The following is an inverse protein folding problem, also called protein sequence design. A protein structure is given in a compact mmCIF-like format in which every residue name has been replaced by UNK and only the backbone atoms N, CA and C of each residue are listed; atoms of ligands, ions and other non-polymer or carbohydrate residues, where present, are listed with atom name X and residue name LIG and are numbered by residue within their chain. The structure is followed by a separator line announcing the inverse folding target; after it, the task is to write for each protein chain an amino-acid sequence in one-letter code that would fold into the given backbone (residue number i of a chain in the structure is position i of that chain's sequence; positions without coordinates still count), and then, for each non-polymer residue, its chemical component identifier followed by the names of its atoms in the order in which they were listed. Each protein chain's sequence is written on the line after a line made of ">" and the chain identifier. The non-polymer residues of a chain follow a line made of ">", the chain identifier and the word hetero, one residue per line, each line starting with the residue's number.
data_IF_647291192033
#
_entry.id   IF_647291192033
#
_cell.length_a   1.000
_cell.length_b   1.000
_cell.length_c   1.000
_cell.angle_alpha   90.00
_cell.angle_beta   90.00
_cell.angle_gamma   90.00
#
_symmetry.space_group_name_H-M   'P 1'
#
loop_
_entity.id
_entity.type
_entity.pdbx_description
1 polymer ?
#
# COMPACT_ATOMS: atom_id res chain seq x y z
N UNK A 1 8.09 13.48 8.31
CA UNK A 1 8.73 12.22 8.35
C UNK A 1 9.99 12.36 7.24
N UNK A 2 11.03 11.99 7.92
CA UNK A 2 12.23 12.10 6.53
C UNK A 2 11.62 10.97 6.26
N UNK A 3 11.93 10.68 4.61
CA UNK A 3 11.79 10.12 3.91
C UNK A 3 13.42 8.86 3.37
N UNK A 4 13.14 7.62 3.51
CA UNK A 4 14.51 7.31 3.11
C UNK A 4 14.79 7.54 1.40
N UNK A 5 16.29 8.02 0.86
CA UNK A 5 16.25 7.38 -0.31
C UNK A 5 16.35 5.74 -1.33
N UNK A 6 15.71 5.21 -1.66
CA UNK A 6 15.91 3.66 -2.01
C UNK A 6 15.74 3.95 -3.12
N UNK A 7 16.52 2.27 -3.57
CA UNK A 7 16.65 1.95 -5.23
C UNK A 7 15.46 1.07 -5.73
N UNK A 8 15.05 1.74 -6.77
CA UNK A 8 13.68 0.87 -7.41
C UNK A 8 14.24 -0.93 -7.49
N UNK A 9 13.46 -1.43 -6.79
CA UNK A 9 13.86 -3.17 -6.99
C UNK A 9 13.51 -3.35 -8.96
N UNK A 10 12.99 -2.60 -9.35
CA UNK A 10 12.20 -2.80 -10.86
C UNK A 10 13.46 -2.02 -12.00
N UNK A 11 13.87 -0.99 -11.62
CA UNK A 11 14.56 -0.28 -12.89
C UNK A 11 15.80 -0.09 -12.25
N UNK A 12 16.06 0.08 -10.93
CA UNK A 12 17.25 0.43 -10.39
C UNK A 12 17.10 1.93 -9.69
N UNK A 13 16.60 2.79 -10.31
CA UNK A 13 16.36 4.32 -10.24
C UNK A 13 16.13 4.67 -8.81
N UNK A 14 16.76 5.46 -8.08
CA UNK A 14 16.77 6.10 -6.82
C UNK A 14 14.96 6.92 -6.43
N UNK A 15 14.66 6.18 -5.49
CA UNK A 15 13.20 7.55 -4.73
C UNK A 15 13.12 7.45 -3.67
N UNK A 16 12.41 8.39 -3.27
CA UNK A 16 12.04 8.74 -1.94
C UNK A 16 10.57 8.05 -1.59
N UNK A 17 11.08 7.21 -0.28
CA UNK A 17 10.37 6.18 -0.15
C UNK A 17 9.77 5.66 1.62
N UNK A 18 8.46 4.79 1.85
CA UNK A 18 8.70 4.99 3.15
C UNK A 18 9.24 3.21 3.49
N UNK A 19 8.90 2.88 4.79
CA UNK A 19 9.75 1.47 4.66
C UNK A 19 9.77 0.28 3.69
N UNK A 20 8.18 0.11 3.83
CA UNK A 20 7.52 -0.41 2.78
C UNK A 20 7.72 -0.79 1.10
N UNK A 21 8.21 0.88 0.68
CA UNK A 21 8.32 1.69 -0.87
C UNK A 21 9.26 0.40 -1.38
N UNK A 22 8.89 -0.75 -2.57
CA UNK A 22 10.16 -1.26 -3.24
C UNK A 22 10.38 -0.88 -4.20
N UNK A 23 9.26 0.47 -4.98
CA UNK A 23 9.33 0.41 -6.21
C UNK A 23 9.20 1.46 -6.87
N UNK A 24 9.84 2.75 -8.12
CA UNK A 24 9.38 3.75 -7.94
C UNK A 24 7.66 4.10 -8.12
N UNK A 25 7.34 5.52 -8.37
CA UNK A 25 6.02 5.07 -8.99
C UNK A 25 5.39 4.65 -10.18
N UNK A 26 6.38 4.65 -11.17
CA UNK A 26 6.28 3.97 -12.42
C UNK A 26 6.30 2.86 -12.70
N UNK A 27 6.98 2.07 -11.92
CA UNK A 27 7.50 0.65 -11.17
C UNK A 27 5.73 -0.19 -11.12
N UNK A 28 5.70 0.84 -9.66
CA UNK A 28 4.65 0.20 -8.88
C UNK A 28 3.19 0.37 -9.75
N UNK A 29 3.06 1.51 -10.60
CA UNK A 29 1.70 1.49 -10.79
C UNK A 29 1.82 0.02 -12.38
N UNK A 30 3.10 0.11 -13.00
CA UNK A 30 3.00 -1.02 -14.02
C UNK A 30 2.71 -2.25 -13.66
N UNK A 31 3.08 -2.59 -12.36
CA UNK A 31 3.38 -4.06 -11.67
C UNK A 31 1.57 -3.82 -10.70
N UNK A 32 1.07 -3.15 -10.38
CA UNK A 32 -0.35 -3.37 -10.47
C UNK A 32 -1.10 -3.31 -11.72
N UNK A 33 -0.82 -2.70 -12.45
CA UNK A 33 -1.63 -2.78 -13.77
C UNK A 33 -1.30 -4.12 -13.77
N UNK A 34 -0.18 -4.90 -14.03
CA UNK A 34 -0.43 -6.48 -14.22
C UNK A 34 -0.95 -7.49 -13.72
N UNK A 35 -1.27 -6.92 -12.29
CA UNK A 35 -1.53 -7.78 -11.11
C UNK A 35 -3.21 -7.92 -11.13
N UNK A 36 -3.91 -6.70 -11.56
CA UNK A 36 -4.76 -6.38 -11.46
C UNK A 36 -6.26 -7.84 -12.30
N UNK A 37 -5.39 -7.71 -13.96
CA UNK A 37 -6.41 -8.06 -14.78
C UNK A 37 -5.25 -9.31 -15.18
N UNK A 38 -6.04 -10.57 -15.04
CA UNK A 38 -5.53 -11.77 -15.55
C UNK A 38 -6.36 -12.64 -15.58
N UNK A 39 -5.58 -13.82 -16.44
CA UNK A 39 -6.72 -14.68 -17.56
C UNK A 39 -7.51 -15.38 -15.99
N UNK A 40 -8.22 -16.01 -16.01
CA UNK A 40 -9.34 -16.58 -15.37
C UNK A 40 -10.05 -17.68 -16.15
N UNK A 41 -10.56 -18.36 -15.50
CA UNK A 41 -11.62 -19.30 -16.21
C UNK A 41 -12.94 -19.46 -15.55
N UNK A 42 -13.75 -19.58 -16.43
CA UNK A 42 -15.17 -19.14 -16.32
C UNK A 42 -15.48 -20.37 -15.53
N UNK A 43 -16.83 -20.08 -14.02
CA UNK A 43 -17.09 -20.86 -13.59
C UNK A 43 -18.11 -21.31 -13.93
N UNK A 44 -19.11 -20.54 -14.80
CA UNK A 44 -20.56 -21.69 -15.61
C UNK A 44 -20.06 -22.34 -17.11
N UNK A 45 -19.22 -22.06 -17.67
CA UNK A 45 -18.96 -21.93 -19.31
C UNK A 45 -17.12 -23.04 -19.11
N UNK A 46 -16.66 -22.34 -18.28
CA UNK A 46 -15.37 -23.19 -18.16
C UNK A 46 -14.09 -22.13 -19.97
N UNK A 47 -14.40 -20.84 -19.85
CA UNK A 47 -14.07 -20.58 -20.95
C UNK A 47 -12.48 -19.38 -20.27
N UNK A 48 -11.38 -19.41 -20.84
CA UNK A 48 -10.37 -18.26 -20.21
C UNK A 48 -10.72 -17.05 -20.64
N UNK A 49 -11.16 -16.07 -19.66
CA UNK A 49 -10.97 -14.82 -20.09
C UNK A 49 -10.63 -13.44 -18.95
N UNK A 50 -10.07 -12.56 -19.37
CA UNK A 50 -9.61 -11.57 -18.61
C UNK A 50 -10.31 -11.00 -17.56
N UNK A 51 -10.09 -11.01 -16.23
CA UNK A 51 -10.90 -11.00 -14.81
C UNK A 51 -10.07 -10.23 -14.24
N UNK A 52 -10.66 -9.44 -12.82
CA UNK A 52 -10.16 -8.44 -11.74
C UNK A 52 -9.85 -10.00 -10.92
N UNK A 53 -9.96 -9.36 -9.88
CA UNK A 53 -9.35 -10.56 -8.80
C UNK A 53 -10.68 -11.09 -8.06
N UNK A 54 -11.84 -10.81 -8.04
CA UNK A 54 -12.94 -11.28 -7.96
C UNK A 54 -13.89 -11.77 -9.10
N UNK A 55 -13.35 -11.52 -9.96
CA UNK A 55 -14.12 -12.24 -11.40
C UNK A 55 -14.59 -13.82 -11.37
N UNK A 56 -15.59 -14.31 -11.07
CA UNK A 56 -15.66 -15.59 -11.52
C UNK A 56 -16.21 -16.18 -12.99
N UNK A 57 -16.91 -15.04 -13.87
CA UNK A 57 -17.47 -15.69 -14.74
C UNK A 57 -17.23 -14.58 -15.70
N UNK A 58 -17.22 -15.31 -17.00
CA UNK A 58 -16.99 -14.14 -17.93
C UNK A 58 -18.13 -13.58 -18.39
N UNK A 59 -17.42 -12.16 -19.22
CA UNK A 59 -18.78 -11.12 -19.68
C UNK A 59 -20.37 -11.94 -19.62
N UNK A 60 -20.50 -12.69 -20.52
CA UNK A 60 -21.60 -13.52 -21.35
C UNK A 60 -22.39 -14.09 -19.84
N UNK A 61 -21.61 -14.95 -19.41
CA UNK A 61 -22.81 -15.52 -17.87
C UNK A 61 -22.70 -14.48 -17.29
N UNK A 62 -21.51 -13.59 -16.76
CA UNK A 62 -22.26 -12.76 -15.87
C UNK A 62 -23.39 -12.01 -15.94
N UNK A 63 -23.45 -11.20 -17.43
CA UNK A 63 -24.84 -10.46 -17.47
C UNK A 63 -26.02 -11.62 -17.65
N UNK A 64 -26.09 -12.94 -17.70
CA UNK A 64 -27.07 -14.23 -17.78
C UNK A 64 -27.24 -13.76 -16.15
N UNK A 65 -26.42 -14.40 -15.31
CA UNK A 65 -26.54 -14.29 -14.14
C UNK A 65 -27.14 -12.84 -13.20
N UNK A 66 -26.58 -11.74 -13.80
CA UNK A 66 -27.21 -10.66 -13.37
C UNK A 66 -28.70 -10.63 -13.84
N UNK A 67 -29.24 -11.07 -14.84
CA UNK A 67 -30.69 -10.93 -14.98
C UNK A 67 -31.33 -12.21 -14.42
N UNK A 68 -30.72 -13.01 -14.37
CA UNK A 68 -31.54 -14.06 -13.68
C UNK A 68 -31.59 -13.38 -12.02
N UNK A 69 -30.57 -13.01 -11.63
CA UNK A 69 -30.85 -12.63 -10.58
C UNK A 69 -32.00 -11.37 -10.15
N UNK A 70 -31.71 -10.31 -10.91
CA UNK A 70 -32.61 -9.01 -11.43
C UNK A 70 -34.39 -9.84 -11.80
N UNK A 71 -34.48 -10.68 -12.04
CA UNK A 71 -35.78 -11.54 -12.63
C UNK A 71 -36.30 -11.95 -11.16
N UNK A 72 -35.58 -12.87 -10.36
CA UNK A 72 -35.92 -13.33 -8.83
C UNK A 72 -35.98 -12.45 -8.29
N UNK A 73 -35.21 -10.91 -7.89
CA UNK A 73 -35.72 -9.52 -7.12
C UNK A 73 -36.82 -8.89 -7.79
N UNK A 74 -37.32 -9.27 -8.89
CA UNK A 74 -38.68 -8.81 -9.32
C UNK A 74 -40.40 -9.67 -8.84
N UNK A 75 -39.65 -10.63 -9.19
CA UNK A 75 -40.61 -12.17 -8.11
C UNK A 75 -40.53 -11.54 -7.33
N UNK A 76 -39.96 -11.82 -6.26
CA UNK A 76 -39.80 -11.91 -4.71
C UNK A 76 -40.12 -10.72 -3.52
N UNK A 77 -39.78 -9.63 -4.66
CA UNK A 77 -39.31 -8.53 -3.97
C UNK A 77 -38.15 -8.31 -2.82
N UNK A 78 -38.59 -7.68 -1.76
CA UNK A 78 -38.24 -6.61 -0.78
C UNK A 78 -38.52 -7.59 0.67
N UNK A 79 -37.18 -8.46 1.13
CA UNK A 79 -37.20 -8.98 2.17
C UNK A 79 -37.73 -8.23 3.37
N UNK A 80 -36.43 -7.37 3.37
CA UNK A 80 -36.95 -6.05 4.65
C UNK A 80 -37.54 -5.09 3.85
N UNK A 81 -38.66 -4.41 3.84
CA UNK A 81 -39.29 -3.02 3.41
C UNK A 81 -38.85 -1.71 4.41
N UNK A 82 -38.37 -1.10 3.86
CA UNK A 82 -38.27 0.33 4.73
C UNK A 82 -39.52 0.89 5.36
N UNK A 83 -39.13 0.86 6.40
CA UNK A 83 -39.91 1.61 7.54
C UNK A 83 -40.47 0.40 8.29
N UNK A 84 -40.05 -0.50 7.93
CA UNK A 84 -40.78 -1.66 9.14
C UNK A 84 -39.91 -1.88 10.30
N UNK A 85 -40.38 -2.34 11.66
CA UNK A 85 -39.49 -2.38 12.89
C UNK A 85 -38.85 -4.18 12.59
N UNK A 86 -37.67 -4.07 13.26
CA UNK A 86 -36.63 -5.03 13.06
C UNK A 86 -35.75 -5.18 14.32
N UNK A 87 -35.22 -5.74 15.30
CA UNK A 87 -34.29 -5.98 16.11
C UNK A 87 -32.45 -6.19 15.94
N UNK A 88 -32.16 -4.92 17.04
CA UNK A 88 -30.52 -4.90 16.84
C UNK A 88 -29.79 -6.28 17.22
N UNK A 89 -29.14 -6.45 16.51
CA UNK A 89 -27.87 -7.60 17.16
C UNK A 89 -27.28 -7.64 17.97
N UNK A 90 -27.47 -6.39 18.66
CA UNK A 90 -26.27 -6.54 19.79
C UNK A 90 -27.19 -5.92 21.30
N UNK A 91 -28.48 -5.47 21.13
CA UNK A 91 -28.87 -4.98 22.15
C UNK A 91 -30.47 -5.06 22.25
N UNK A 92 -30.88 -5.86 21.42
CA UNK A 92 -32.18 -6.32 21.31
C UNK A 92 -33.15 -4.94 20.67
N UNK A 93 -33.39 -4.25 21.32
CA UNK A 93 -34.14 -3.22 20.72
C UNK A 93 -34.47 -3.20 19.77
N UNK A 94 -35.65 -2.71 19.11
CA UNK A 94 -36.59 -2.47 17.55
C UNK A 94 -36.49 -0.96 17.55
N UNK A 95 -36.08 -1.02 16.03
CA UNK A 95 -35.42 0.18 15.40
C UNK A 95 -36.10 0.25 14.22
N UNK A 96 -36.71 1.30 13.38
CA UNK A 96 -37.13 1.55 11.99
C UNK A 96 -36.10 0.95 11.25
N UNK A 97 -36.62 0.31 10.03
CA UNK A 97 -35.73 -0.38 8.77
C UNK A 97 -35.46 1.07 7.90
N UNK A 98 -34.28 1.84 8.11
CA UNK A 98 -34.14 2.77 6.93
C UNK A 98 -33.23 2.23 5.78
N UNK A 99 -32.33 1.08 6.27
CA UNK A 99 -31.27 0.54 4.88
C UNK A 99 -31.80 -1.39 4.80
N UNK A 100 -31.94 -1.71 3.77
CA UNK A 100 -32.07 -2.79 3.57
C UNK A 100 -30.84 -3.98 4.20
N UNK A 101 -29.15 -3.02 4.17
CA UNK A 101 -28.67 -3.69 5.13
C UNK A 101 -28.40 -3.52 6.56
N UNK A 102 -28.93 -2.74 7.42
CA UNK A 102 -28.97 -2.19 8.36
C UNK A 102 -29.57 -3.16 9.43
N UNK A 103 -28.29 -3.55 10.59
CA UNK A 103 -28.38 -4.20 11.35
C UNK A 103 -28.57 -4.40 12.69
N UNK A 104 -28.40 -2.72 12.97
CA UNK A 104 -27.98 -2.17 14.44
C UNK A 104 -29.13 -0.80 14.25
N UNK A 105 -29.76 -0.76 15.71
CA UNK A 105 -30.56 0.46 16.07
C UNK A 105 -29.97 1.70 16.24
N UNK A 106 -28.40 1.87 16.48
CA UNK A 106 -27.73 3.37 16.68
C UNK A 106 -26.28 2.95 16.24
N UNK A 107 -25.67 4.54 16.45
CA UNK A 107 -24.12 4.29 15.57
C UNK A 107 -23.39 3.35 16.83
N UNK A 108 -23.56 3.41 18.06
CA UNK A 108 -22.90 2.80 19.42
C UNK A 108 -23.05 1.87 18.83
N UNK A 109 -24.42 1.05 18.47
CA UNK A 109 -24.44 -0.70 18.53
C UNK A 109 -23.47 -0.89 17.19
N UNK A 110 -23.80 0.14 15.89
CA UNK A 110 -22.93 -0.30 14.73
C UNK A 110 -21.56 -0.59 15.28
N UNK A 111 -20.60 0.43 16.45
CA UNK A 111 -19.54 0.65 16.00
C UNK A 111 -18.98 -0.63 17.22
N UNK A 112 -19.56 -1.00 18.02
CA UNK A 112 -19.77 -2.19 18.83
C UNK A 112 -19.85 -3.64 17.86
N UNK A 113 -20.64 -4.16 17.06
CA UNK A 113 -20.90 -5.16 16.21
C UNK A 113 -19.56 -5.15 15.15
N UNK A 114 -19.04 -4.41 14.74
CA UNK A 114 -18.41 -3.69 13.54
C UNK A 114 -17.01 -4.04 14.23
N UNK A 115 -16.47 -3.89 15.31
CA UNK A 115 -15.46 -3.67 16.28
C UNK A 115 -15.37 -5.53 16.07
N UNK A 116 -16.38 -5.82 17.06
CA UNK A 116 -16.46 -7.65 17.50
C UNK A 116 -16.27 -8.84 16.22
N UNK A 117 -17.35 -7.84 14.96
CA UNK A 117 -16.52 -8.63 13.88
C UNK A 117 -15.26 -8.99 13.38
N UNK A 118 -14.51 -7.37 13.35
CA UNK A 118 -13.23 -7.32 13.11
C UNK A 118 -12.57 -7.78 14.03
N UNK A 119 -12.58 -8.05 15.23
CA UNK A 119 -11.61 -9.05 16.12
C UNK A 119 -11.81 -10.59 15.60
N UNK A 120 -13.08 -10.78 15.52
CA UNK A 120 -13.05 -12.08 15.32
C UNK A 120 -12.93 -12.60 13.31
N UNK A 121 -12.59 -12.23 12.84
CA UNK A 121 -12.15 -12.36 11.12
C UNK A 121 -10.71 -11.87 11.47
N UNK A 122 -10.07 -11.53 12.16
CA UNK A 122 -8.87 -10.91 11.54
C UNK A 122 -8.00 -11.52 13.05
N UNK A 123 -8.60 -12.87 13.64
CA UNK A 123 -8.42 -13.40 15.05
C UNK A 123 -7.33 -14.30 14.01
N UNK A 124 -5.88 -14.47 14.69
CA UNK A 124 -5.08 -15.90 13.35
C UNK A 124 -4.32 -14.98 12.18
N UNK A 125 -5.54 -13.89 11.61
CA UNK A 125 -5.02 -13.77 9.84
C UNK A 125 -3.33 -13.71 10.13
N UNK A 126 -2.51 -12.88 11.41
CA UNK A 126 -1.43 -12.20 11.20
C UNK A 126 -0.33 -14.02 11.57
N UNK A 127 -0.81 -14.98 11.65
CA UNK A 127 -0.25 -15.98 12.20
C UNK A 127 -0.26 -16.93 10.84
N UNK A 128 -1.49 -17.18 9.78
CA UNK A 128 -1.44 -17.69 9.26
C UNK A 128 -1.24 -17.38 7.28
N UNK A 129 -0.99 -15.94 7.35
CA UNK A 129 -1.00 -15.38 5.93
C UNK A 129 0.54 -15.36 5.47
N UNK A 130 1.80 -15.91 6.46
CA UNK A 130 3.56 -16.47 6.07
C UNK A 130 3.22 -14.48 5.49
N UNK A 131 3.06 -13.27 5.77
CA UNK A 131 3.25 -11.91 5.31
C UNK A 131 4.15 -11.18 6.01
N UNK A 132 4.10 -11.56 7.33
CA UNK A 132 5.35 -11.08 8.23
C UNK A 132 6.73 -11.80 7.50
N UNK A 133 7.19 -12.58 7.51
CA UNK A 133 8.36 -13.06 7.02
C UNK A 133 8.59 -12.75 5.47
N UNK A 134 7.34 -12.59 4.83
CA UNK A 134 7.82 -12.45 3.25
C UNK A 134 8.07 -10.94 3.24
N UNK A 135 7.35 -10.04 4.16
CA UNK A 135 7.37 -8.55 4.04
C UNK A 135 9.04 -8.34 5.44
N UNK A 136 9.48 -9.08 6.19
CA UNK A 136 11.01 -9.35 6.30
C UNK A 136 11.98 -9.36 5.38
N UNK A 137 11.84 -10.21 4.13
CA UNK A 137 12.46 -10.78 3.81
C UNK A 137 12.88 -9.86 2.34
N UNK A 138 11.51 -9.10 1.99
CA UNK A 138 11.75 -7.83 1.28
C UNK A 138 12.31 -7.17 1.74
N UNK A 139 11.85 -6.41 3.25
CA UNK A 139 13.04 -5.06 3.39
C UNK A 139 14.32 -5.81 3.64
N UNK A 140 14.98 -7.07 4.14
CA UNK A 140 16.23 -7.05 3.77
C UNK A 140 16.95 -7.50 2.18
N UNK A 141 16.04 -7.23 1.30
CA UNK A 141 16.22 -7.75 0.41
C UNK A 141 16.74 -6.17 -0.57
N UNK A 142 15.76 -5.06 0.37
CA UNK A 142 15.82 -3.44 -0.23
C UNK A 142 17.02 -2.85 0.24
N UNK A 143 17.68 -2.35 -1.02
CA UNK A 143 19.03 -1.33 -1.11
C UNK A 143 18.32 -0.09 -0.89
N UNK A 144 19.26 0.86 -0.45
CA UNK A 144 19.19 2.19 -0.14
C UNK A 144 19.89 2.66 -1.22
N UNK A 145 19.86 4.20 -1.22
CA UNK A 145 20.63 5.02 -2.33
C UNK A 145 21.28 6.02 -1.46
N UNK A 146 22.68 6.10 -1.25
CA UNK A 146 23.20 6.53 -0.41
C UNK A 146 23.06 8.31 -1.26
N UNK A 147 23.01 9.56 -0.26
CA UNK A 147 22.89 10.90 -0.58
C UNK A 147 23.70 11.55 -0.82
N UNK A 148 24.87 11.06 -0.70
CA UNK A 148 26.37 11.83 -0.87
C UNK A 148 26.65 11.63 -1.44
N UNK A 149 27.17 9.56 -1.94
CA UNK A 149 27.97 9.25 -2.72
C UNK A 149 27.08 8.48 -4.00
N UNK A 150 26.10 8.12 -4.12
CA UNK A 150 25.05 7.74 -5.03
C UNK A 150 25.08 6.17 -5.06
N UNK A 151 25.62 5.59 -4.12
CA UNK A 151 25.93 4.35 -4.13
C UNK A 151 24.74 3.73 -3.57
N UNK A 152 24.34 2.02 -4.23
CA UNK A 152 23.55 1.28 -3.55
C UNK A 152 24.30 0.71 -2.50
N UNK A 153 23.54 0.51 -0.88
CA UNK A 153 24.05 -0.38 0.48
C UNK A 153 22.57 -0.71 0.98
N UNK A 154 23.29 -1.52 1.92
CA UNK A 154 22.02 -2.63 2.34
C UNK A 154 21.98 -1.71 3.92
N UNK A 155 20.86 -1.64 4.55
CA UNK A 155 20.87 -0.91 6.39
C UNK A 155 19.59 -1.56 6.11
N UNK A 156 19.59 -2.09 7.57
CA UNK A 156 18.53 -2.38 8.63
C UNK A 156 18.06 -0.92 9.09
N UNK A 157 18.98 -0.37 9.16
CA UNK A 157 18.94 1.55 9.84
C UNK A 157 18.10 2.58 8.83
N UNK A 158 17.52 3.40 9.69
CA UNK A 158 16.93 4.71 8.59
C UNK A 158 17.45 5.62 8.22
N UNK A 159 18.68 5.43 8.02
CA UNK A 159 20.11 6.11 7.51
C UNK A 159 19.63 6.31 5.46
N UNK A 160 20.35 7.47 5.42
CA UNK A 160 20.34 7.99 3.85
C UNK A 160 21.76 7.64 3.52
N UNK A 161 22.60 7.68 4.38
CA UNK A 161 24.32 7.40 3.85
C UNK A 161 24.84 6.56 4.24
N UNK A 162 26.06 5.91 3.68
CA UNK A 162 26.15 4.36 3.52
C UNK A 162 27.50 4.12 4.52
N UNK A 163 27.84 5.21 4.81
CA UNK A 163 29.66 5.16 5.92
C UNK A 163 29.74 6.70 6.79
N UNK A 164 30.57 6.24 7.90
CA UNK A 164 30.68 7.20 8.53
C UNK A 164 31.09 8.63 8.01
N UNK A 165 32.08 8.42 6.95
CA UNK A 165 32.38 9.28 6.04
C UNK A 165 31.76 10.03 4.89
N UNK A 166 30.38 9.22 4.26
CA UNK A 166 29.29 9.85 4.13
C UNK A 166 28.43 10.67 4.80
N UNK A 167 28.38 10.26 6.00
CA UNK A 167 27.23 10.60 7.20
C UNK A 167 28.27 12.23 7.45
N UNK A 168 29.82 12.06 7.66
CA UNK A 168 30.65 13.52 8.33
C UNK A 168 30.60 14.64 7.37
N UNK A 169 31.00 14.36 6.02
CA UNK A 169 30.95 15.17 5.05
C UNK A 169 29.53 15.22 4.15
N UNK A 170 28.59 14.82 4.37
CA UNK A 170 26.90 15.51 3.81
C UNK A 170 26.67 16.28 5.23
N UNK A 171 27.11 15.95 6.79
CA UNK A 171 26.57 17.02 7.76
C UNK A 171 27.47 18.45 7.55
N UNK A 172 28.55 18.11 7.36
CA UNK A 172 29.43 19.46 6.93
C UNK A 172 28.97 20.45 5.49
N UNK A 173 28.20 19.64 4.46
CA UNK A 173 27.85 20.34 3.43
C UNK A 173 26.11 20.87 4.05
N UNK A 174 25.37 20.00 4.35
CA UNK A 174 24.24 20.62 5.38
C UNK A 174 24.46 21.40 6.25
N UNK A 175 25.08 21.59 7.18
CA UNK A 175 25.50 22.56 7.81
C UNK A 175 25.98 24.07 7.03
N UNK A 176 27.00 23.92 6.24
CA UNK A 176 27.33 25.09 5.10
C UNK A 176 25.91 25.86 4.04
N UNK A 177 25.10 24.41 3.55
CA UNK A 177 23.86 25.14 3.18
C UNK A 177 22.59 26.32 4.28
N UNK A 178 22.62 25.58 5.70
CA UNK A 178 22.10 26.03 6.81
C UNK A 178 22.37 27.61 6.96
N UNK A 179 23.87 27.65 7.17
CA UNK A 179 24.35 28.42 7.20
C UNK A 179 24.22 29.88 6.20
N UNK A 180 24.23 29.62 4.76
CA UNK A 180 24.19 30.53 4.25
C UNK A 180 22.57 30.88 4.02
N UNK A 181 21.93 30.24 4.25
CA UNK A 181 20.09 30.38 4.15
C UNK A 181 20.21 31.05 5.65
N UNK A 182 21.09 31.22 6.77
CA UNK A 182 20.90 32.55 7.90
C UNK A 182 21.70 33.56 7.67
N UNK A 183 22.25 33.41 6.55
CA UNK A 183 22.87 34.89 5.78
C UNK A 183 24.61 35.38 6.45
N UNK A 184 25.40 34.25 6.67
CA UNK A 184 26.33 33.63 6.96
C UNK A 184 27.55 33.57 5.73
N UNK A 185 28.52 33.75 5.39
CA UNK A 185 29.08 33.62 3.83
C UNK A 185 29.82 32.64 4.29
N UNK A 186 29.50 31.91 3.34
CA UNK A 186 30.15 30.37 3.45
C UNK A 186 30.37 29.56 2.03
N UNK A 187 31.48 29.18 1.79
CA UNK A 187 31.86 28.66 0.45
C UNK A 187 31.38 27.01 0.15
N UNK A 188 30.25 26.91 -0.61
CA UNK A 188 29.55 25.64 -0.91
C UNK A 188 30.27 25.05 -2.07
N UNK A 189 30.77 25.61 -2.62
CA UNK A 189 31.26 24.93 -3.70
C UNK A 189 32.47 24.40 -3.22
N UNK A 190 33.26 24.58 -2.53
CA UNK A 190 34.41 24.12 -1.83
C UNK A 190 33.86 21.96 -1.23
N UNK A 191 32.67 22.04 -0.48
CA UNK A 191 32.16 20.80 -0.26
C UNK A 191 30.89 19.95 -1.60
N UNK A 192 30.87 20.86 -2.48
CA UNK A 192 29.94 20.01 -3.92
C UNK A 192 31.36 20.04 -4.66
N UNK A 193 32.18 20.38 -4.66
CA UNK A 193 33.72 19.80 -5.62
C UNK A 193 34.12 18.52 -5.05
N UNK A 194 34.17 18.68 -3.42
CA UNK A 194 34.47 17.67 -2.63
C UNK A 194 34.21 16.33 -2.70
N UNK A 195 32.39 16.50 -2.74
CA UNK A 195 31.37 15.49 -2.73
C UNK A 195 31.41 14.98 -3.94
N UNK A 196 31.46 15.48 -5.58
CA UNK A 196 31.78 15.24 -6.80
C UNK A 196 32.99 14.17 -6.94
N UNK A 197 34.66 14.78 -6.59
CA UNK A 197 35.50 14.54 -6.68
C UNK A 197 36.14 13.06 -5.72
N UNK A 198 34.77 12.82 -4.88
CA UNK A 198 34.39 11.75 -4.04
C UNK A 198 33.89 10.07 -5.21
N UNK A 199 32.89 11.24 -5.49
CA UNK A 199 31.70 9.83 -6.44
C UNK A 199 32.75 9.38 -7.64
N UNK A 200 33.62 10.55 -8.51
CA UNK A 200 34.13 10.00 -9.18
C UNK A 200 35.44 9.12 -9.31
N UNK A 201 35.91 8.87 -7.82
CA UNK A 201 36.38 8.01 -7.44
C UNK A 201 36.84 6.68 -7.33
N UNK A 202 34.92 6.03 -7.17
CA UNK A 202 34.39 5.40 -7.19
C UNK A 202 33.33 4.65 -8.44
N UNK A 203 33.53 5.71 -9.48
CA UNK A 203 32.79 5.47 -10.75
C UNK A 203 33.64 4.64 -11.77
N UNK A 204 34.78 4.56 -11.57
CA UNK A 204 36.04 3.85 -12.22
C UNK A 204 36.53 2.16 -11.49
#
# INVERSE_FOLDING_TARGET
>A
MYRTKRACQGCGKPFYGGTDCHYCPECAKAKKADTVVKIRICQDCGTKFLGGPRARRCPECAHIAQQETNRKHRREGTKRPLGSTDRCVICGQEYTVVSGRQKYCSDDCQGKGVIKWQREHKKGYHKVSGQNIKKKERREAQEKVCVYCLRKFKSNNPTNLCSDYCRKEHKKLQQCIADIKRGYNRDLKKYENKREEYRLKFES
#
